data_IF_251525868119
#
_entry.id   IF_251525868119
#
_cell.length_a   1.000
_cell.length_b   1.000
_cell.length_c   1.000
_cell.angle_alpha   90.00
_cell.angle_beta   90.00
_cell.angle_gamma   90.00
#
_symmetry.space_group_name_H-M   'P 1'
#
loop_
_entity.id
_entity.type
_entity.pdbx_description
1 polymer ?
#
# COMPACT_ATOMS: atom_id res chain seq x y z
N UNK A 1 -2.38 32.59 25.05
CA UNK A 1 -1.69 32.21 23.47
C UNK A 1 -2.44 30.94 23.04
N UNK A 2 -2.59 31.36 21.82
CA UNK A 2 -3.42 30.93 21.30
C UNK A 2 -3.00 29.45 20.41
N UNK A 3 -3.51 28.96 20.03
CA UNK A 3 -3.22 27.66 19.26
C UNK A 3 -4.34 26.80 18.81
N UNK A 4 -4.44 26.34 17.47
CA UNK A 4 -5.33 24.99 17.00
C UNK A 4 -5.30 23.76 17.14
N UNK A 5 -5.51 22.36 17.18
CA UNK A 5 -5.46 21.20 17.56
C UNK A 5 -6.42 20.72 17.08
N UNK A 6 -6.45 19.36 16.47
CA UNK A 6 -7.76 18.45 15.75
C UNK A 6 -7.54 17.97 16.99
N UNK A 7 -8.81 17.42 17.75
CA UNK A 7 -9.35 16.43 18.55
C UNK A 7 -9.25 14.43 17.76
N UNK A 8 -9.13 13.36 18.15
CA UNK A 8 -9.37 12.25 18.03
C UNK A 8 -9.69 11.43 19.19
N UNK A 9 -10.35 9.97 18.75
CA UNK A 9 -10.72 9.66 19.70
C UNK A 9 -9.62 8.68 19.61
N UNK A 10 -9.92 7.37 21.15
CA UNK A 10 -9.03 5.84 21.28
C UNK A 10 -8.66 5.54 19.82
N UNK A 11 -9.58 5.52 19.00
CA UNK A 11 -9.47 4.71 17.59
C UNK A 11 -8.62 5.05 16.63
N UNK A 12 -8.61 6.67 17.00
CA UNK A 12 -7.52 7.52 16.06
C UNK A 12 -8.62 8.56 15.09
N UNK A 13 -9.88 7.95 14.85
CA UNK A 13 -10.70 8.47 14.16
C UNK A 13 -10.98 10.10 14.47
N UNK A 14 -11.54 11.34 13.53
CA UNK A 14 -11.12 12.84 14.16
C UNK A 14 -12.91 12.83 14.50
N UNK A 15 -12.91 13.52 16.01
CA UNK A 15 -13.64 13.70 16.31
C UNK A 15 -14.02 15.45 16.32
N UNK A 16 -13.19 16.32 16.04
CA UNK A 16 -13.46 17.83 15.79
C UNK A 16 -12.61 18.39 14.85
N UNK A 17 -12.10 18.18 13.85
CA UNK A 17 -10.88 19.49 12.86
C UNK A 17 -10.70 20.34 13.48
N UNK A 18 -11.39 21.22 14.55
CA UNK A 18 -10.47 21.85 14.94
C UNK A 18 -11.22 22.84 15.98
N UNK A 19 -10.14 22.45 17.73
CA UNK A 19 -9.96 22.57 18.69
C UNK A 19 -9.66 23.70 19.07
N UNK A 20 -9.52 25.02 19.54
CA UNK A 20 -9.09 26.32 19.93
C UNK A 20 -8.90 26.22 21.11
N UNK A 21 -7.83 26.01 21.79
CA UNK A 21 -6.87 26.35 22.89
C UNK A 21 -6.18 27.80 23.14
N UNK A 22 -6.81 27.73 24.69
CA UNK A 22 -6.11 29.35 24.85
C UNK A 22 -5.49 28.84 26.11
N UNK A 23 -4.28 29.35 26.20
CA UNK A 23 -3.66 28.99 27.27
C UNK A 23 -3.39 27.16 27.48
N UNK A 24 -3.46 26.55 26.72
CA UNK A 24 -3.27 24.61 26.77
C UNK A 24 -4.83 24.53 27.53
N UNK A 25 -5.82 25.46 27.38
CA UNK A 25 -7.57 24.97 27.73
C UNK A 25 -8.33 24.79 26.71
N UNK A 26 -8.81 23.85 26.16
CA UNK A 26 -9.74 23.66 24.92
C UNK A 26 -10.93 24.64 25.61
N UNK A 27 -11.05 25.67 24.28
CA UNK A 27 -12.16 26.25 24.23
C UNK A 27 -13.51 25.68 23.29
N UNK A 28 -14.89 25.68 24.20
CA UNK A 28 -15.86 25.00 23.03
C UNK A 28 -15.85 23.20 22.77
N UNK A 29 -14.87 22.43 23.41
CA UNK A 29 -14.91 21.04 23.91
C UNK A 29 -14.75 20.42 24.88
N UNK A 30 -15.34 19.85 25.49
CA UNK A 30 -14.55 19.17 26.83
C UNK A 30 -13.96 17.54 26.22
N UNK A 31 -12.74 17.41 26.03
CA UNK A 31 -11.86 16.43 25.83
C UNK A 31 -12.71 15.35 27.40
N UNK A 32 -13.13 14.35 26.50
CA UNK A 32 -13.29 12.83 26.95
C UNK A 32 -12.69 11.81 27.14
N UNK A 33 -12.43 11.12 28.03
CA UNK A 33 -11.35 9.79 28.76
C UNK A 33 -11.62 9.26 27.39
N UNK A 34 -10.10 8.94 26.76
CA UNK A 34 -10.10 8.14 25.39
C UNK A 34 -9.80 9.19 24.19
N UNK A 35 -9.97 10.31 24.21
CA UNK A 35 -9.71 11.69 23.35
C UNK A 35 -8.54 12.12 23.42
N UNK A 36 -7.78 12.78 22.37
CA UNK A 36 -6.50 13.22 21.95
C UNK A 36 -6.43 14.48 21.51
N UNK A 37 -5.66 15.40 22.10
CA UNK A 37 -5.17 16.57 21.01
C UNK A 37 -4.24 16.56 20.33
N UNK A 38 -4.54 16.42 19.23
CA UNK A 38 -3.24 16.34 18.20
C UNK A 38 -3.06 17.55 17.50
N UNK A 39 -1.74 17.97 16.83
CA UNK A 39 -1.24 18.86 16.19
C UNK A 39 -1.95 19.23 14.89
N UNK A 40 -1.95 17.71 14.04
CA UNK A 40 -1.80 17.37 12.54
C UNK A 40 -2.10 15.78 12.48
N UNK A 41 -3.60 15.97 11.39
CA UNK A 41 -4.23 14.67 11.34
C UNK A 41 -4.36 14.46 10.33
N UNK A 42 -3.50 13.22 9.50
CA UNK A 42 -3.07 12.81 8.17
C UNK A 42 -4.01 11.56 8.15
N UNK A 43 -5.09 11.85 7.14
CA UNK A 43 -6.26 10.92 7.22
C UNK A 43 -5.39 9.82 6.70
N UNK A 44 -4.19 9.99 5.77
CA UNK A 44 -3.37 8.55 5.33
C UNK A 44 -2.53 7.99 5.85
N UNK A 45 -2.70 7.95 6.78
CA UNK A 45 -1.89 6.97 8.17
C UNK A 45 -2.37 6.54 9.14
N UNK A 46 -3.36 5.15 8.83
CA UNK A 46 -3.37 3.98 9.80
C UNK A 46 -2.29 4.12 10.57
N UNK A 47 -1.81 4.95 11.40
CA UNK A 47 -0.84 4.16 12.56
C UNK A 47 -1.06 2.98 13.26
N UNK A 48 0.11 1.58 13.14
CA UNK A 48 -0.15 0.56 13.23
C UNK A 48 -0.54 0.52 15.22
N UNK A 49 -1.30 0.45 16.13
CA UNK A 49 -1.39 0.33 17.51
C UNK A 49 -0.41 -0.38 17.92
N UNK A 50 -0.08 -0.37 19.41
CA UNK A 50 0.53 -1.13 20.00
C UNK A 50 -0.28 -1.67 20.85
N UNK A 51 -0.23 -3.24 21.00
CA UNK A 51 -1.67 -3.98 21.49
C UNK A 51 -0.50 -4.58 23.35
N UNK A 52 -0.74 -3.37 24.40
CA UNK A 52 -0.33 -3.56 25.60
C UNK A 52 -0.46 -5.11 26.41
N UNK A 53 -1.55 -6.11 25.78
CA UNK A 53 -1.69 -7.11 26.42
C UNK A 53 -1.14 -8.12 25.57
N UNK A 54 -1.23 -8.17 24.31
CA UNK A 54 -0.50 -8.96 23.34
C UNK A 54 1.46 -8.75 23.21
N UNK A 55 1.44 -7.53 23.60
CA UNK A 55 3.14 -7.13 23.42
C UNK A 55 3.12 -7.35 21.89
N UNK A 56 2.24 -6.33 20.78
CA UNK A 56 2.35 -6.43 19.94
C UNK A 56 2.15 -5.44 18.94
N UNK A 57 2.85 -5.14 17.58
CA UNK A 57 1.72 -4.42 16.73
C UNK A 57 0.67 -4.91 16.22
N UNK A 58 -0.55 -4.24 16.43
CA UNK A 58 -1.49 -4.36 15.53
C UNK A 58 -1.57 -3.38 14.64
N UNK A 59 -2.54 -4.31 13.04
CA UNK A 59 -2.77 -3.41 12.10
C UNK A 59 -4.08 -2.34 12.65
N UNK A 60 -4.24 -1.69 12.71
CA UNK A 60 -5.27 -0.44 13.06
C UNK A 60 -6.19 0.11 12.26
N UNK A 61 -6.19 -0.68 10.71
CA UNK A 61 -6.84 -0.73 9.34
C UNK A 61 -8.04 -1.50 9.54
N UNK A 62 -9.07 -1.56 9.15
CA UNK A 62 -10.40 -2.24 8.74
C UNK A 62 -9.51 -3.21 7.29
N UNK A 63 -10.43 -4.39 7.40
CA UNK A 63 -10.66 -4.62 5.90
C UNK A 63 -10.95 -3.79 4.93
N UNK A 64 -12.05 -3.07 5.14
CA UNK A 64 -12.63 -2.32 4.31
C UNK A 64 -11.27 -1.48 3.71
N UNK A 65 -10.95 -0.69 4.89
CA UNK A 65 -9.95 0.08 4.39
C UNK A 65 -8.46 0.11 3.46
N UNK A 66 -7.97 -1.14 4.08
CA UNK A 66 -7.29 -1.85 3.43
C UNK A 66 -7.62 -2.20 1.83
N UNK A 67 -8.73 -2.71 1.82
CA UNK A 67 -9.43 -2.78 0.39
C UNK A 67 -9.14 -1.72 -0.63
N UNK A 68 -9.94 -0.43 0.00
CA UNK A 68 -10.05 0.74 -0.84
C UNK A 68 -8.44 1.14 -0.92
N UNK A 69 -7.73 1.05 0.00
CA UNK A 69 -5.69 1.04 -0.26
C UNK A 69 -5.39 0.59 -1.56
N UNK A 70 -5.79 -0.82 -1.12
CA UNK A 70 -5.22 -1.78 -2.28
C UNK A 70 -5.61 -1.06 -3.57
N UNK A 71 -7.36 -1.11 -3.95
CA UNK A 71 -7.62 -0.64 -5.21
C UNK A 71 -7.00 0.63 -5.83
N UNK A 72 -6.50 2.12 -5.06
CA UNK A 72 -5.96 3.29 -5.19
C UNK A 72 -4.79 3.18 -5.89
N UNK A 73 -4.15 2.01 -4.65
CA UNK A 73 -2.20 2.06 -4.73
C UNK A 73 -1.85 1.04 -5.26
N UNK A 74 -2.52 -0.11 -5.78
CA UNK A 74 -2.05 -1.57 -6.30
C UNK A 74 -1.00 -0.75 -7.58
N UNK A 75 0.20 -1.27 -7.89
CA UNK A 75 0.92 -0.88 -9.07
C UNK A 75 -0.15 -1.62 -10.25
N UNK A 76 -0.16 -0.83 -11.07
CA UNK A 76 -0.38 -1.65 -12.34
C UNK A 76 0.35 -2.12 -12.98
N UNK A 77 -0.16 -3.36 -13.49
CA UNK A 77 0.95 -4.08 -14.14
C UNK A 77 1.75 -3.28 -15.31
N UNK A 78 3.13 -3.57 -15.17
CA UNK A 78 4.03 -2.56 -15.71
C UNK A 78 3.64 -3.53 -17.24
N UNK A 79 3.35 -2.71 -18.27
CA UNK A 79 3.70 -2.92 -19.64
C UNK A 79 4.92 -2.93 -20.02
N UNK A 80 5.45 -4.61 -20.71
CA UNK A 80 6.16 -4.65 -20.83
C UNK A 80 6.68 -3.99 -22.26
N UNK A 81 7.86 -3.29 -21.86
CA UNK A 81 9.13 -2.79 -22.57
C UNK A 81 9.09 -2.95 -24.02
N UNK A 82 9.75 -2.48 -24.82
CA UNK A 82 9.69 -2.71 -26.10
C UNK A 82 11.12 -3.59 -26.47
N UNK A 83 11.60 -3.39 -25.44
CA UNK A 83 13.23 -4.24 -24.85
C UNK A 83 12.55 -5.69 -24.69
N UNK A 84 11.65 -5.92 -23.62
CA UNK A 84 11.18 -7.17 -23.14
C UNK A 84 10.53 -7.52 -24.12
N UNK A 85 9.82 -6.88 -24.79
CA UNK A 85 8.71 -7.48 -26.07
C UNK A 85 10.21 -8.26 -26.78
N UNK A 86 11.27 -7.98 -27.35
CA UNK A 86 12.02 -7.83 -28.40
C UNK A 86 12.92 -9.18 -28.06
N UNK A 87 13.00 -9.12 -26.78
CA UNK A 87 13.80 -10.15 -25.90
C UNK A 87 12.87 -11.60 -25.87
N UNK A 88 11.82 -11.19 -25.57
CA UNK A 88 10.84 -12.39 -25.84
C UNK A 88 10.80 -13.04 -27.09
N UNK A 89 10.73 -12.29 -28.32
CA UNK A 89 10.86 -12.94 -29.61
C UNK A 89 11.83 -13.19 -30.14
N UNK A 90 12.98 -12.51 -29.83
CA UNK A 90 14.29 -13.44 -29.72
C UNK A 90 14.47 -14.57 -29.17
N UNK A 91 13.89 -15.26 -28.32
CA UNK A 91 13.72 -16.27 -27.06
C UNK A 91 12.92 -17.15 -28.24
N UNK A 92 11.50 -16.78 -28.80
CA UNK A 92 10.74 -17.63 -29.24
C UNK A 92 11.22 -17.95 -30.59
N UNK A 93 11.40 -16.91 -31.42
CA UNK A 93 12.27 -17.40 -32.58
C UNK A 93 13.65 -18.59 -32.69
N UNK A 94 14.44 -18.20 -31.40
CA UNK A 94 16.00 -19.31 -31.32
C UNK A 94 15.31 -20.76 -30.90
N UNK A 95 14.04 -20.95 -30.42
CA UNK A 95 13.33 -22.26 -30.23
C UNK A 95 13.09 -22.73 -30.74
N UNK A 96 12.65 -22.28 -31.86
CA UNK A 96 12.00 -22.66 -33.07
C UNK A 96 12.91 -23.04 -34.22
N UNK A 97 13.79 -22.12 -34.36
CA UNK A 97 15.43 -22.09 -34.78
C UNK A 97 15.94 -23.85 -34.49
N UNK A 98 15.84 -23.89 -33.13
CA UNK A 98 16.71 -25.06 -32.68
C UNK A 98 16.08 -26.27 -32.86
N UNK A 99 14.67 -25.92 -33.16
CA UNK A 99 13.76 -27.21 -33.09
C UNK A 99 14.26 -27.68 -34.54
N UNK A 100 13.92 -26.59 -35.61
CA UNK A 100 13.83 -26.86 -37.05
C UNK A 100 15.12 -27.29 -37.44
N UNK A 101 16.73 -27.31 -36.83
CA UNK A 101 17.81 -27.85 -37.02
C UNK A 101 17.90 -29.46 -36.26
N UNK A 102 17.12 -29.48 -35.47
CA UNK A 102 16.99 -31.00 -35.13
C UNK A 102 16.58 -31.37 -35.63
N UNK A 103 15.17 -31.59 -36.39
CA UNK A 103 14.66 -31.86 -37.36
C UNK A 103 15.36 -32.16 -38.21
N UNK A 104 15.93 -31.56 -38.98
CA UNK A 104 16.55 -31.68 -40.19
C UNK A 104 18.14 -32.70 -39.81
N UNK A 105 18.51 -32.36 -38.78
CA UNK A 105 19.87 -33.18 -38.53
C UNK A 105 19.30 -34.69 -38.53
N UNK A 106 17.81 -34.39 -37.57
CA UNK A 106 17.42 -36.18 -37.50
C UNK A 106 17.55 -36.87 -39.31
N UNK A 107 16.75 -36.27 -39.55
CA UNK A 107 16.47 -36.34 -41.11
C UNK A 107 17.76 -37.04 -42.24
N UNK A 108 18.60 -35.97 -41.73
CA UNK A 108 19.63 -36.22 -42.74
C UNK A 108 20.64 -37.47 -42.02
N UNK A 109 20.86 -37.81 -40.85
CA UNK A 109 21.47 -39.16 -40.72
C UNK A 109 20.57 -40.65 -40.62
N UNK A 110 19.43 -40.07 -41.32
CA UNK A 110 19.00 -41.66 -41.68
C UNK A 110 18.09 -42.01 -40.21
N UNK A 111 17.78 -41.17 -39.46
CA UNK A 111 16.44 -41.56 -38.34
C UNK A 111 15.37 -41.97 -39.33
N UNK A 112 15.15 -42.80 -38.82
CA UNK A 112 13.54 -43.74 -39.62
C UNK A 112 12.41 -42.85 -39.66
#
# INVERSE_FOLDING_TARGET
MYSHKILIDNEGFVVENCVLLKDNVAQNVEVQEGQFLVNYYDKKYIKPKWNFEREEWTEGATEEELKEWEENNKPKPKEPTETEQLQKQLLETQALVAELRYKTIVKENGGM
#
